data_IF_334479087449
#
_entry.id   IF_334479087449
#
_cell.length_a   1.000
_cell.length_b   1.000
_cell.length_c   1.000
_cell.angle_alpha   90.00
_cell.angle_beta   90.00
_cell.angle_gamma   90.00
#
_symmetry.space_group_name_H-M   'P 1'
#
loop_
_entity.id
_entity.type
_entity.pdbx_description
1 polymer ?
#
# COMPACT_ATOMS: atom_id res chain seq x y z
N UNK A 1 -29.60 14.42 12.67
CA UNK A 1 -29.85 13.11 12.13
C UNK A 1 -28.35 12.19 11.32
N UNK A 2 -27.79 11.69 11.69
CA UNK A 2 -26.54 10.85 11.50
C UNK A 2 -27.15 9.58 10.75
N UNK A 3 -26.41 10.12 9.21
CA UNK A 3 -26.79 8.73 8.24
C UNK A 3 -25.54 7.66 8.77
N UNK A 4 -25.74 6.43 9.32
CA UNK A 4 -24.89 5.28 9.06
C UNK A 4 -24.20 5.11 7.87
N UNK A 5 -23.23 4.84 7.57
CA UNK A 5 -22.63 4.63 6.41
C UNK A 5 -22.98 3.08 6.01
N UNK A 6 -23.61 2.88 4.83
CA UNK A 6 -23.92 2.09 4.29
C UNK A 6 -22.63 0.68 4.40
N UNK A 7 -23.45 -0.41 5.25
CA UNK A 7 -22.80 -1.65 5.21
C UNK A 7 -21.87 -2.00 4.08
N UNK A 8 -21.13 -1.84 2.93
CA UNK A 8 -21.14 -2.44 2.12
C UNK A 8 -21.15 -4.18 2.05
N UNK A 9 -21.91 -4.65 2.01
CA UNK A 9 -22.51 -6.42 1.28
C UNK A 9 -20.54 -6.58 0.86
N UNK A 10 -19.85 -7.20 2.10
CA UNK A 10 -18.92 -7.75 1.47
C UNK A 10 -19.29 -9.50 0.19
N UNK A 11 -18.80 -9.22 -1.52
CA UNK A 11 -19.05 -10.11 -2.36
C UNK A 11 -18.93 -11.58 -1.84
N UNK A 12 -20.08 -12.14 -1.75
CA UNK A 12 -19.90 -13.75 -1.29
C UNK A 12 -18.94 -14.46 -2.34
N UNK A 13 -18.21 -15.21 -2.02
CA UNK A 13 -17.21 -16.10 -2.31
C UNK A 13 -17.76 -16.61 -3.91
N UNK A 14 -18.61 -17.27 -3.73
CA UNK A 14 -19.35 -17.35 -5.16
C UNK A 14 -19.62 -16.12 -6.17
N UNK A 15 -19.28 -14.98 -5.73
CA UNK A 15 -18.73 -14.12 -6.93
C UNK A 15 -17.68 -14.06 -7.44
N UNK A 16 -16.62 -14.12 -6.63
CA UNK A 16 -15.54 -14.34 -6.86
C UNK A 16 -15.22 -15.18 -7.97
N UNK A 17 -15.25 -16.44 -8.28
CA UNK A 17 -15.43 -17.60 -9.27
C UNK A 17 -16.30 -17.41 -10.17
N UNK A 18 -17.38 -16.78 -10.12
CA UNK A 18 -17.82 -16.25 -11.65
C UNK A 18 -16.84 -14.70 -11.75
N UNK A 19 -16.08 -14.11 -10.70
CA UNK A 19 -15.85 -12.81 -12.12
C UNK A 19 -14.60 -13.15 -12.60
N UNK A 20 -14.77 -12.42 -14.15
CA UNK A 20 -14.02 -12.23 -14.96
C UNK A 20 -13.60 -10.62 -15.52
N UNK A 21 -12.11 -10.80 -15.18
CA UNK A 21 -11.71 -9.42 -14.95
C UNK A 21 -10.90 -9.09 -16.74
N UNK A 22 -11.74 -8.03 -17.03
CA UNK A 22 -11.36 -7.02 -18.34
C UNK A 22 -10.57 -6.03 -18.37
N UNK A 23 -9.07 -6.27 -18.82
CA UNK A 23 -8.54 -4.76 -18.77
C UNK A 23 -8.61 -4.16 -20.16
N UNK A 24 -9.54 -4.90 -21.03
CA UNK A 24 -9.36 -4.39 -22.64
C UNK A 24 -9.34 -2.36 -22.71
N UNK A 25 -10.28 -1.98 -21.25
CA UNK A 25 -10.66 -0.42 -21.35
C UNK A 25 -9.43 0.60 -20.35
N UNK A 26 -8.60 -0.50 -19.94
CA UNK A 26 -6.98 0.99 -19.95
C UNK A 26 -6.19 1.00 -20.25
N UNK A 27 -6.04 1.99 -19.81
CA UNK A 27 -4.71 2.71 -20.75
C UNK A 27 -3.44 2.35 -19.99
N UNK A 28 -2.05 2.20 -20.56
CA UNK A 28 -1.00 1.51 -20.29
C UNK A 28 -0.74 2.27 -18.98
N UNK A 29 -0.52 3.55 -18.85
CA UNK A 29 -0.26 3.62 -16.82
C UNK A 29 -1.57 3.31 -16.11
N UNK A 30 -2.26 3.19 -15.86
CA UNK A 30 -3.06 2.23 -15.37
C UNK A 30 -3.08 0.95 -15.27
N UNK A 31 -2.85 0.26 -16.66
CA UNK A 31 -2.30 -0.97 -16.52
C UNK A 31 -1.24 -1.25 -15.93
N UNK A 32 -0.14 -0.68 -16.27
CA UNK A 32 1.14 -0.81 -15.50
C UNK A 32 1.07 -0.50 -13.69
N UNK A 33 0.39 0.44 -13.67
CA UNK A 33 0.41 0.99 -11.59
C UNK A 33 -0.65 -0.43 -11.46
N UNK A 34 -1.91 -1.10 -12.10
CA UNK A 34 -2.23 -1.45 -11.56
C UNK A 34 -1.78 -3.08 -11.56
N UNK A 35 -0.82 -3.57 -12.26
CA UNK A 35 0.45 -4.38 -11.94
C UNK A 35 0.83 -4.52 -11.12
N UNK A 36 1.60 -3.36 -10.49
CA UNK A 36 2.52 -3.36 -9.62
C UNK A 36 1.63 -3.23 -8.45
N UNK A 37 0.69 -2.97 -8.02
CA UNK A 37 -0.17 -3.50 -6.83
C UNK A 37 -0.31 -4.97 -6.92
N UNK A 38 -1.07 -5.32 -8.27
CA UNK A 38 -2.15 -6.64 -7.72
C UNK A 38 -0.42 -7.70 -7.44
N UNK A 39 0.45 -7.44 -7.92
CA UNK A 39 1.73 -8.63 -8.12
C UNK A 39 2.32 -8.20 -6.59
N UNK A 40 2.35 -6.74 -6.41
CA UNK A 40 2.66 -6.86 -4.42
C UNK A 40 1.90 -7.41 -3.44
N UNK A 41 0.88 -7.46 -3.39
CA UNK A 41 0.09 -8.19 -2.72
C UNK A 41 -0.14 -9.48 -2.99
N UNK A 42 0.36 -10.46 -3.83
CA UNK A 42 1.18 -11.96 -4.36
C UNK A 42 1.99 -11.83 -2.70
N UNK A 43 2.62 -10.81 -2.82
CA UNK A 43 3.67 -11.63 -1.81
C UNK A 43 3.67 -10.13 -0.50
N UNK A 44 2.23 -10.08 0.03
CA UNK A 44 1.72 -9.19 1.34
C UNK A 44 2.54 -7.61 1.28
N UNK A 45 2.94 -7.35 0.59
CA UNK A 45 2.71 -6.10 0.34
C UNK A 45 1.75 -5.50 -0.04
N UNK A 46 1.08 -5.16 0.87
CA UNK A 46 -0.12 -3.90 0.83
C UNK A 46 0.38 -2.61 0.41
N UNK A 47 0.19 -2.71 -1.19
CA UNK A 47 0.04 -0.79 -1.42
C UNK A 47 -1.05 -0.13 -1.01
N UNK A 48 -0.73 1.16 -0.81
CA UNK A 48 -1.75 1.96 -0.85
C UNK A 48 -2.87 2.06 -1.81
N UNK A 49 -3.56 1.75 -2.12
CA UNK A 49 -4.70 2.03 -3.13
C UNK A 49 -5.37 2.78 -3.76
N UNK A 50 -5.72 3.93 -2.35
CA UNK A 50 -6.10 5.00 -1.90
C UNK A 50 -6.09 6.22 -3.86
N UNK A 51 -4.84 5.82 -4.42
CA UNK A 51 -4.90 6.71 -5.38
C UNK A 51 -5.88 5.85 -6.68
N UNK A 52 -5.82 4.64 -6.69
CA UNK A 52 -6.85 4.23 -7.66
C UNK A 52 -8.06 4.91 -7.47
N UNK A 53 -8.70 4.49 -5.66
CA UNK A 53 -9.94 4.77 -5.52
C UNK A 53 -10.24 6.38 -6.00
N UNK A 54 -9.18 7.20 -5.59
CA UNK A 54 -9.46 8.74 -6.08
C UNK A 54 -9.58 8.67 -7.54
N UNK A 55 -8.74 7.83 -8.57
CA UNK A 55 -9.24 7.70 -9.83
C UNK A 55 -10.48 7.44 -9.83
N UNK A 56 -10.94 6.41 -9.78
CA UNK A 56 -12.68 5.90 -9.56
C UNK A 56 -13.31 6.85 -9.15
N UNK A 57 -13.21 7.16 -8.26
CA UNK A 57 -14.44 8.61 -7.40
C UNK A 57 -14.19 9.68 -8.60
N UNK A 58 -13.06 10.02 -9.04
CA UNK A 58 -12.55 11.58 -9.98
C UNK A 58 -13.27 10.84 -11.57
N UNK A 59 -13.51 9.68 -11.48
CA UNK A 59 -13.58 9.56 -13.15
C UNK A 59 -13.04 9.60 -13.98
N UNK A 60 -11.42 9.08 -13.49
CA UNK A 60 -10.24 9.14 -14.57
C UNK A 60 -10.03 7.95 -14.95
N UNK A 61 -10.91 7.13 -14.85
CA UNK A 61 -10.73 5.78 -15.24
C UNK A 61 -12.00 5.18 -16.07
N UNK A 62 -11.76 4.30 -16.95
CA UNK A 62 -13.09 4.25 -17.77
C UNK A 62 -13.97 3.66 -17.13
N UNK A 63 -15.01 3.02 -17.10
CA UNK A 63 -16.31 3.13 -16.56
C UNK A 63 -16.69 1.43 -16.47
N UNK A 64 -16.27 0.92 -17.40
CA UNK A 64 -16.21 -0.44 -17.48
C UNK A 64 -15.34 -1.12 -16.33
N UNK A 65 -13.92 -0.18 -16.17
CA UNK A 65 -12.98 -0.62 -14.78
C UNK A 65 -13.36 -0.18 -13.47
N UNK A 66 -14.48 1.23 -13.33
CA UNK A 66 -15.40 1.43 -12.28
C UNK A 66 -16.02 0.44 -12.08
N UNK A 67 -17.00 -0.74 -12.90
CA UNK A 67 -17.52 -1.70 -12.58
C UNK A 67 -17.09 -2.94 -11.53
N UNK A 68 -15.90 -3.20 -12.23
CA UNK A 68 -14.73 -3.94 -11.26
C UNK A 68 -14.45 -4.24 -10.66
N UNK A 69 -13.86 -3.03 -10.33
CA UNK A 69 -12.96 -2.18 -9.25
C UNK A 69 -13.98 -2.41 -7.90
N UNK A 70 -14.82 -2.73 -6.93
CA UNK A 70 -15.29 -3.17 -6.06
C UNK A 70 -14.66 -4.57 -5.77
N UNK A 71 -14.68 -5.45 -6.59
CA UNK A 71 -14.50 -7.17 -6.83
C UNK A 71 -12.84 -7.25 -6.94
N UNK A 72 -11.83 -6.45 -7.34
CA UNK A 72 -10.70 -6.05 -7.09
C UNK A 72 -10.51 -5.94 -5.57
N UNK A 73 -11.18 -4.53 -5.32
CA UNK A 73 -10.94 -3.83 -3.89
C UNK A 73 -11.11 -4.89 -2.88
N UNK A 74 -12.22 -6.01 -3.00
CA UNK A 74 -12.52 -6.70 -1.92
C UNK A 74 -11.88 -7.28 -1.50
N UNK A 75 -10.98 -8.09 -2.62
CA UNK A 75 -9.60 -9.59 -2.77
C UNK A 75 -8.71 -8.79 -1.96
N UNK A 76 -8.02 -7.09 -2.43
CA UNK A 76 -6.76 -6.54 -1.83
C UNK A 76 -7.06 -6.17 -0.73
N UNK A 77 -8.37 -5.71 -0.05
CA UNK A 77 -8.40 -5.52 1.43
C UNK A 77 -9.00 -7.01 2.08
N UNK A 78 -8.68 -8.09 1.66
CA UNK A 78 -9.23 -9.29 2.55
C UNK A 78 -7.68 -9.17 3.33
N UNK A 79 -6.67 -9.09 2.08
CA UNK A 79 -4.99 -9.43 2.63
C UNK A 79 -4.64 -8.10 3.44
N UNK A 80 -5.24 -7.37 3.77
CA UNK A 80 -5.09 -6.19 4.55
C UNK A 80 -5.67 -6.25 5.84
N UNK A 81 -6.85 -7.26 5.69
CA UNK A 81 -8.09 -6.94 6.98
C UNK A 81 -7.40 -8.41 8.18
N UNK A 82 -5.93 -9.09 7.53
CA UNK A 82 -5.47 -10.41 8.12
C UNK A 82 -4.93 -9.62 9.58
N UNK A 83 -4.55 -8.26 9.27
CA UNK A 83 -3.52 -8.00 10.57
C UNK A 83 -4.22 -8.14 11.87
N UNK A 84 -5.83 -7.72 11.95
CA UNK A 84 -5.68 -8.27 13.61
C UNK A 84 -6.00 -9.38 13.90
N UNK A 85 -6.06 -10.31 13.00
CA UNK A 85 -6.67 -11.59 13.29
C UNK A 85 -4.73 -12.07 13.79
N UNK A 86 -3.75 -11.97 13.30
CA UNK A 86 -2.26 -12.24 13.80
C UNK A 86 -2.12 -12.20 15.42
N UNK A 87 -1.57 -13.19 15.74
CA UNK A 87 -0.74 -13.37 16.86
C UNK A 87 0.22 -11.88 17.67
N UNK A 88 0.09 -11.54 18.61
CA UNK A 88 1.04 -10.13 19.15
C UNK A 88 0.43 -9.05 18.31
N UNK A 89 -0.41 -8.76 17.01
CA UNK A 89 -0.32 -7.87 16.12
C UNK A 89 -1.15 -6.96 16.73
N UNK A 90 -2.03 -7.01 17.79
CA UNK A 90 -2.89 -6.28 18.60
C UNK A 90 -2.12 -5.68 20.00
N UNK A 91 -1.13 -6.52 20.67
CA UNK A 91 -0.47 -5.74 21.56
C UNK A 91 0.63 -4.70 20.57
N UNK A 92 1.29 -5.17 20.09
CA UNK A 92 2.14 -4.12 19.46
C UNK A 92 1.68 -2.79 19.07
N UNK A 93 0.09 -2.89 18.29
CA UNK A 93 -0.85 -1.83 18.07
C UNK A 93 -0.94 -0.99 19.44
N UNK A 94 -1.72 -1.77 19.93
CA UNK A 94 -1.60 -1.01 21.30
C UNK A 94 -0.37 -0.27 22.30
N UNK A 95 0.58 -1.22 22.35
CA UNK A 95 1.96 -0.77 22.27
C UNK A 95 2.27 1.21 21.96
N UNK A 96 2.19 0.73 20.52
CA UNK A 96 2.63 1.86 19.84
C UNK A 96 1.68 2.91 19.94
N UNK A 97 0.05 2.72 20.12
CA UNK A 97 -0.85 3.79 20.40
C UNK A 97 -0.40 4.63 21.84
N UNK A 98 -0.10 3.38 23.20
CA UNK A 98 0.62 4.28 24.32
C UNK A 98 1.49 5.13 24.18
N UNK A 99 3.04 4.47 23.08
CA UNK A 99 3.95 5.51 23.35
C UNK A 99 3.74 6.79 22.27
N UNK A 100 2.93 6.45 21.25
CA UNK A 100 2.56 7.76 20.91
C UNK A 100 1.89 9.03 21.42
N UNK A 101 0.89 8.51 22.69
CA UNK A 101 0.12 9.20 23.48
C UNK A 101 0.63 9.99 24.07
N UNK A 102 1.91 9.06 24.94
CA UNK A 102 3.13 9.92 25.30
C UNK A 102 3.48 11.13 24.88
N UNK A 103 3.92 10.81 23.49
CA UNK A 103 4.78 11.45 22.92
C UNK A 103 3.86 12.86 22.11
N UNK A 104 2.45 12.38 22.16
CA UNK A 104 1.77 13.87 22.24
C UNK A 104 1.58 14.46 22.94
N UNK A 105 1.51 14.22 24.67
CA UNK A 105 1.18 14.64 25.71
C UNK A 105 2.79 15.72 25.63
N UNK A 106 3.81 14.94 25.71
CA UNK A 106 5.63 15.98 25.67
C UNK A 106 4.82 16.71 24.55
N UNK A 107 4.63 16.52 23.81
CA UNK A 107 4.31 17.81 22.45
C UNK A 107 3.66 19.03 23.15
N UNK A 108 2.57 18.33 23.14
CA UNK A 108 1.06 19.61 23.80
C UNK A 108 1.84 20.38 25.16
N UNK A 109 2.33 20.09 25.85
CA UNK A 109 2.46 20.62 26.74
C UNK A 109 3.90 21.40 26.82
N UNK A 110 5.03 20.82 26.22
CA UNK A 110 6.47 21.46 25.55
C UNK A 110 6.47 22.66 24.81
N UNK A 111 5.57 22.66 23.47
CA UNK A 111 5.58 23.43 22.47
C UNK A 111 5.35 24.76 23.11
N UNK A 112 3.58 24.94 23.60
CA UNK A 112 3.47 25.94 24.08
C UNK A 112 4.25 26.53 25.13
N UNK A 113 4.91 26.23 25.85
CA UNK A 113 5.56 26.60 26.90
C UNK A 113 7.08 27.49 26.02
N UNK A 114 7.62 26.89 24.89
CA UNK A 114 8.82 27.01 23.96
C UNK A 114 7.99 28.59 23.38
N UNK A 115 6.90 28.12 22.85
CA UNK A 115 6.52 29.23 21.47
C UNK A 115 5.99 30.47 22.75
N UNK A 116 4.94 30.10 23.27
CA UNK A 116 4.66 31.61 23.95
C UNK A 116 5.48 32.55 24.34
N UNK A 117 6.60 32.29 25.26
CA UNK A 117 7.25 33.70 25.43
C UNK A 117 8.11 34.18 24.44
N UNK A 118 8.31 33.34 23.26
CA UNK A 118 9.31 34.02 21.90
C UNK A 118 8.03 34.83 21.34
N UNK A 119 6.50 34.35 21.07
CA UNK A 119 5.67 35.04 20.91
C UNK A 119 5.38 36.45 21.37
N UNK A 120 5.33 36.78 22.73
CA UNK A 120 4.98 37.64 23.79
C UNK A 120 6.29 38.33 24.61
N UNK A 121 7.62 37.78 23.88
CA UNK A 121 8.96 38.74 23.91
C UNK A 121 8.69 38.60 25.47
N UNK A 122 8.15 37.91 26.20
CA UNK A 122 8.93 37.31 27.20
C UNK A 122 10.36 37.54 27.75
N UNK A 123 10.92 38.28 28.34
CA UNK A 123 12.45 38.25 29.11
C UNK A 123 11.96 37.54 30.17
N UNK A 124 13.62 37.07 30.25
CA UNK A 124 13.84 36.43 31.22
C UNK A 124 13.51 34.22 31.38
N UNK A 125 12.77 34.06 30.49
CA UNK A 125 12.02 32.66 30.62
C UNK A 125 13.35 31.91 29.69
N UNK A 126 14.33 32.29 28.93
CA UNK A 126 15.06 31.55 28.12
C UNK A 126 15.95 30.31 29.02
N UNK A 127 16.07 30.31 30.31
CA UNK A 127 16.35 28.86 31.06
C UNK A 127 15.15 28.04 31.49
N UNK A 128 13.97 28.70 31.18
CA UNK A 128 12.64 27.33 31.19
C UNK A 128 12.39 26.46 29.64
N UNK A 129 12.52 27.35 28.62
CA UNK A 129 12.73 26.86 27.34
C UNK A 129 13.64 26.18 27.08
N UNK A 130 14.49 25.80 27.26
CA UNK A 130 15.75 24.63 27.19
C UNK A 130 14.89 23.63 26.97
N UNK A 131 14.68 23.46 28.25
CA UNK A 131 14.25 21.98 28.56
C UNK A 131 13.12 21.77 28.21
N UNK A 132 12.30 22.60 28.33
CA UNK A 132 10.82 22.15 27.58
C UNK A 132 11.34 21.89 25.59
N UNK A 133 12.53 22.82 25.06
CA UNK A 133 12.74 22.60 23.77
C UNK A 133 13.13 21.08 23.28
N UNK A 134 13.81 20.47 24.58
CA UNK A 134 14.10 19.06 24.23
C UNK A 134 13.19 18.28 24.89
N UNK A 135 12.29 18.92 25.29
CA UNK A 135 11.54 17.64 25.79
C UNK A 135 10.29 17.57 24.87
N UNK A 136 10.16 18.03 23.54
CA UNK A 136 9.21 18.95 22.39
C UNK A 136 10.37 17.96 21.23
N UNK A 137 11.42 18.26 21.07
CA UNK A 137 12.09 17.80 20.26
C UNK A 137 12.61 15.52 20.57
N UNK A 138 12.63 15.35 21.97
CA UNK A 138 12.46 13.72 22.18
C UNK A 138 11.34 13.57 22.03
N UNK A 139 9.85 14.17 22.17
CA UNK A 139 8.30 13.96 21.62
C UNK A 139 8.41 13.11 20.25
N UNK A 140 8.77 14.57 19.96
CA UNK A 140 9.36 14.27 17.95
C UNK A 140 10.03 12.93 17.52
N UNK A 141 11.02 12.61 18.21
CA UNK A 141 11.95 11.70 17.71
C UNK A 141 11.02 10.20 18.32
N UNK A 142 10.88 9.84 19.58
CA UNK A 142 9.93 9.02 20.06
C UNK A 142 9.10 8.76 18.81
N UNK A 143 8.03 9.73 18.60
CA UNK A 143 6.94 9.59 17.68
C UNK A 143 7.32 8.71 16.52
N UNK A 144 8.11 9.56 15.77
CA UNK A 144 8.94 8.84 14.34
C UNK A 144 9.29 7.47 14.26
N UNK A 145 10.06 7.69 15.01
CA UNK A 145 11.01 6.17 15.43
C UNK A 145 10.34 5.39 16.03
N UNK A 146 9.24 5.65 16.64
CA UNK A 146 8.37 4.55 17.21
C UNK A 146 7.43 3.70 16.08
N UNK A 147 6.74 5.09 15.31
CA UNK A 147 5.95 4.72 14.30
C UNK A 147 6.69 3.56 13.45
N UNK A 148 8.19 4.15 13.21
CA UNK A 148 8.56 3.36 11.38
C UNK A 148 8.93 1.90 12.34
N UNK A 149 9.01 1.86 13.67
CA UNK A 149 10.25 0.29 14.32
C UNK A 149 8.18 -0.56 14.70
N UNK A 150 7.39 -0.05 14.94
CA UNK A 150 5.98 -0.73 14.84
C UNK A 150 5.44 -1.46 14.19
N UNK A 151 5.43 -0.61 13.37
CA UNK A 151 4.89 -0.47 11.44
C UNK A 151 6.02 -1.85 11.13
N UNK A 152 7.16 -2.08 11.30
CA UNK A 152 8.13 -3.03 10.90
C UNK A 152 7.80 -3.92 11.48
N UNK A 153 7.64 -4.21 12.86
CA UNK A 153 7.38 -5.53 13.59
C UNK A 153 5.88 -5.80 13.02
N UNK A 154 4.84 -5.55 12.75
CA UNK A 154 3.62 -5.53 12.75
C UNK A 154 3.90 -5.74 11.40
N UNK A 155 4.44 -5.51 10.51
CA UNK A 155 4.36 -5.80 8.75
C UNK A 155 5.53 -7.50 8.90
N UNK A 156 6.48 -7.51 9.54
CA UNK A 156 6.89 -8.79 9.34
C UNK A 156 6.32 -9.87 10.33
N UNK A 157 5.64 -9.70 11.45
CA UNK A 157 4.49 -10.59 12.04
C UNK A 157 3.45 -10.97 11.18
N UNK A 158 2.90 -10.18 10.05
CA UNK A 158 1.38 -10.87 9.17
C UNK A 158 2.33 -11.50 7.90
N UNK A 159 3.19 -10.95 7.21
CA UNK A 159 4.19 -11.60 6.76
C UNK A 159 5.08 -12.90 7.33
N UNK A 160 4.90 -13.29 8.32
CA UNK A 160 5.66 -14.24 8.70
C UNK A 160 4.57 -15.66 9.24
N UNK A 161 3.21 -14.61 9.92
CA UNK A 161 2.22 -15.29 10.11
C UNK A 161 1.38 -15.78 8.37
N UNK A 162 1.47 -15.26 7.62
CA UNK A 162 0.90 -15.49 5.81
C UNK A 162 1.93 -16.69 5.44
N UNK A 163 3.14 -16.54 5.43
CA UNK A 163 4.00 -17.92 4.74
C UNK A 163 4.12 -18.72 5.60
N UNK A 164 3.77 -18.75 7.02
CA UNK A 164 3.36 -20.00 7.78
C UNK A 164 1.85 -21.23 7.36
N UNK A 165 1.30 -20.40 6.94
CA UNK A 165 -0.12 -20.46 6.29
C UNK A 165 -0.79 -20.09 5.18
N UNK A 166 0.02 -21.16 3.96
CA UNK A 166 0.25 -20.46 2.48
C UNK A 166 -0.95 -20.81 2.35
N UNK A 167 -1.81 -21.38 2.56
CA UNK A 167 -3.29 -22.42 2.50
C UNK A 167 -4.27 -20.93 2.57
N UNK A 168 -3.95 -19.72 3.50
CA UNK A 168 -4.82 -19.04 3.78
C UNK A 168 -5.46 -17.59 2.71
N UNK A 169 -4.23 -17.57 1.90
CA UNK A 169 -4.93 -17.13 0.23
C UNK A 169 -4.47 -17.51 -1.13
N UNK A 170 -4.69 -18.69 -0.87
CA UNK A 170 -4.27 -19.24 -2.12
C UNK A 170 -5.09 -18.91 -3.03
N UNK A 171 -6.44 -18.82 -3.01
CA UNK A 171 -7.61 -18.74 -4.01
C UNK A 171 -7.20 -17.20 -4.73
N UNK A 172 -7.30 -16.52 -3.65
CA UNK A 172 -7.18 -15.12 -4.20
C UNK A 172 -5.56 -14.74 -4.58
N UNK A 173 -4.52 -15.03 -4.07
CA UNK A 173 -3.39 -15.04 -4.95
C UNK A 173 -2.82 -15.73 -6.21
N UNK A 174 -3.99 -17.11 -6.62
CA UNK A 174 -3.93 -17.51 -7.87
C UNK A 174 -5.19 -16.36 -8.76
N UNK A 175 -6.10 -15.33 -8.40
CA UNK A 175 -6.92 -14.46 -8.70
C UNK A 175 -5.91 -13.45 -8.82
N UNK A 176 -5.26 -12.60 -8.39
CA UNK A 176 -4.28 -11.61 -8.19
C UNK A 176 -2.76 -11.93 -9.35
N UNK A 177 -2.60 -13.22 -9.83
CA UNK A 177 -1.95 -13.68 -10.44
C UNK A 177 -2.51 -13.49 -12.03
N UNK A 178 -3.38 -14.57 -12.36
CA UNK A 178 -4.57 -14.39 -13.58
C UNK A 178 -4.64 -12.78 -13.51
N UNK A 179 -5.31 -12.09 -12.71
CA UNK A 179 -5.48 -10.45 -13.05
C UNK A 179 -4.13 -9.78 -13.48
N UNK A 180 -3.46 -10.00 -13.07
CA UNK A 180 -1.76 -9.15 -13.36
C UNK A 180 -1.63 -9.84 -14.57
N UNK A 181 -1.52 -11.49 -15.16
CA UNK A 181 -0.82 -11.43 -16.32
C UNK A 181 -2.17 -11.62 -17.47
N UNK A 182 -3.32 -10.62 -17.56
CA UNK A 182 -4.10 -10.39 -18.25
C UNK A 182 -3.64 -9.48 -18.63
N UNK A 183 -3.41 -8.10 -17.36
CA UNK A 183 -2.95 -6.69 -17.60
C UNK A 183 -1.15 -6.87 -18.26
N UNK A 184 -0.47 -7.59 -18.52
CA UNK A 184 0.54 -7.87 -18.71
C UNK A 184 0.16 -8.17 -20.29
N UNK A 185 -0.48 -9.09 -20.72
CA UNK A 185 -0.81 -8.85 -21.99
C UNK A 185 -1.47 -7.76 -22.77
N UNK A 186 -2.21 -7.30 -21.65
CA UNK A 186 -2.69 -5.45 -22.63
C UNK A 186 -1.91 -4.85 -22.68
N UNK A 187 -1.25 -4.31 -21.70
CA UNK A 187 -0.54 -3.60 -21.46
C UNK A 187 0.74 -3.76 -23.05
N UNK A 188 1.15 -5.10 -23.28
CA UNK A 188 1.77 -5.20 -23.99
C UNK A 188 1.36 -5.22 -25.32
N UNK A 189 0.18 -5.50 -25.80
CA UNK A 189 -0.58 -5.07 -26.81
C UNK A 189 -0.50 -3.54 -27.21
N UNK A 190 -1.06 -2.56 -25.94
CA UNK A 190 -1.45 -1.35 -26.13
C UNK A 190 0.63 -0.68 -26.69
N UNK A 191 1.63 -1.59 -26.15
CA UNK A 191 3.04 -0.74 -26.27
C UNK A 191 3.05 -0.76 -27.88
N UNK A 192 2.59 -2.34 -28.35
CA UNK A 192 2.76 -2.76 -29.64
C UNK A 192 1.95 -2.01 -30.84
N UNK A 193 0.34 -1.41 -30.11
CA UNK A 193 -0.47 -0.37 -31.39
C UNK A 193 0.09 1.63 -31.10
N UNK A 194 0.66 1.65 -29.97
CA UNK A 194 0.98 2.98 -29.76
C UNK A 194 2.54 3.10 -30.11
N UNK A 195 3.19 2.20 -30.62
CA UNK A 195 4.71 2.17 -31.14
C UNK A 195 6.21 2.86 -29.79
N UNK A 196 5.08 2.60 -28.60
CA UNK A 196 6.10 3.16 -27.80
C UNK A 196 7.13 2.71 -27.30
N UNK A 197 8.44 3.23 -27.42
CA UNK A 197 9.60 2.74 -27.15
C UNK A 197 9.70 1.82 -26.13
N UNK A 198 9.44 0.16 -26.19
CA UNK A 198 9.70 -0.47 -24.92
C UNK A 198 10.39 -0.50 -23.94
N UNK A 199 12.13 0.25 -24.13
CA UNK A 199 13.02 0.63 -23.52
C UNK A 199 12.74 0.90 -22.16
N UNK A 200 11.91 2.21 -22.57
CA UNK A 200 11.29 3.25 -21.72
C UNK A 200 9.79 2.34 -20.67
N UNK A 201 9.20 1.44 -21.04
CA UNK A 201 8.49 0.93 -20.46
C UNK A 201 8.88 0.03 -19.06
N UNK A 202 9.70 0.27 -18.19
CA UNK A 202 10.34 -0.47 -17.07
C UNK A 202 9.37 -0.90 -15.91
N UNK A 203 9.17 -1.66 -15.76
CA UNK A 203 7.88 -2.14 -14.61
C UNK A 203 8.58 -2.85 -13.23
N UNK A 204 8.36 -2.39 -11.91
CA UNK A 204 8.80 -2.98 -11.02
C UNK A 204 7.91 -4.32 -10.61
N UNK A 205 8.58 -5.16 -10.56
CA UNK A 205 8.15 -6.73 -10.04
C UNK A 205 8.38 -7.85 -9.04
N UNK A 206 8.30 -8.04 -8.34
CA UNK A 206 8.21 -8.96 -6.80
C UNK A 206 8.47 -10.39 -7.39
N UNK A 207 7.19 -10.89 -8.14
CA UNK A 207 7.80 -11.95 -8.72
C UNK A 207 8.14 -11.75 -10.01
N UNK A 208 8.87 -13.55 -10.56
CA UNK A 208 9.04 -13.23 -12.01
C UNK A 208 8.21 -14.58 -13.17
N UNK A 209 7.01 -14.99 -12.06
CA UNK A 209 6.23 -16.14 -13.00
C UNK A 209 5.33 -15.86 -13.82
N UNK A 210 5.44 -14.78 -14.34
CA UNK A 210 4.81 -14.31 -15.20
C UNK A 210 5.19 -14.55 -16.72
N UNK A 211 4.16 -14.65 -17.68
CA UNK A 211 4.35 -14.79 -19.31
C UNK A 211 4.43 -13.73 -19.67
N UNK A 212 5.30 -12.79 -20.68
CA UNK A 212 5.44 -12.03 -21.56
C UNK A 212 6.07 -11.01 -20.93
N UNK A 213 7.06 -11.43 -20.24
CA UNK A 213 8.07 -10.07 -19.62
C UNK A 213 9.36 -11.11 -19.73
N UNK A 214 10.36 -9.77 -19.53
CA UNK A 214 11.62 -9.79 -19.95
C UNK A 214 12.48 -9.35 -18.47
N UNK A 215 13.38 -10.26 -17.61
CA UNK A 215 13.38 -9.52 -16.49
C UNK A 215 15.02 -9.08 -16.98
N UNK A 216 15.35 -7.88 -16.39
CA UNK A 216 16.16 -6.92 -17.10
C UNK A 216 17.45 -6.59 -15.69
N UNK A 217 16.80 -7.02 -14.71
CA UNK A 217 17.48 -6.71 -13.14
C UNK A 217 16.85 -7.45 -12.34
N UNK A 218 17.65 -8.77 -12.05
CA UNK A 218 17.20 -9.56 -10.29
C UNK A 218 17.35 -8.54 -8.81
N UNK A 219 16.43 -8.95 -8.09
CA UNK A 219 16.88 -8.46 -6.99
C UNK A 219 18.01 -8.96 -6.00
N UNK A 220 19.20 -7.57 -6.05
CA UNK A 220 20.08 -8.03 -5.69
C UNK A 220 20.62 -6.63 -4.52
N UNK A 221 21.29 -6.36 -3.18
CA UNK A 221 21.69 -5.88 -2.24
C UNK A 221 20.10 -5.22 -1.79
N UNK A 222 20.23 -3.65 -1.69
CA UNK A 222 19.06 -3.12 -1.30
C UNK A 222 17.85 -3.06 -2.10
N UNK A 223 17.99 -3.64 -3.57
CA UNK A 223 16.66 -3.72 -4.32
C UNK A 223 16.00 -5.02 -3.88
N UNK A 224 14.97 -4.89 -3.60
CA UNK A 224 14.06 -5.98 -3.75
C UNK A 224 12.97 -6.14 -4.13
N UNK A 225 13.24 -6.18 -5.73
CA UNK A 225 12.36 -5.99 -6.66
C UNK A 225 13.40 -6.65 -8.21
N UNK A 226 12.41 -7.48 -8.99
CA UNK A 226 13.16 -7.43 -10.42
C UNK A 226 12.56 -6.24 -11.29
N UNK A 227 13.39 -5.47 -11.95
CA UNK A 227 12.97 -4.92 -13.14
C UNK A 227 12.59 -5.13 -14.17
N UNK A 228 11.88 -5.30 -14.93
CA UNK A 228 11.31 -5.75 -16.41
C UNK A 228 10.77 -4.75 -16.93
N UNK A 229 10.95 -5.53 -17.97
CA UNK A 229 10.56 -5.01 -19.48
C UNK A 229 9.30 -5.87 -20.06
N UNK A 230 7.99 -4.82 -20.31
CA UNK A 230 6.90 -6.11 -21.07
C UNK A 230 7.71 -6.35 -22.63
N UNK A 231 7.43 -8.09 -22.80
CA UNK A 231 7.40 -7.77 -24.35
C UNK A 231 6.51 -7.45 -25.22
N UNK A 232 7.42 -6.95 -26.12
CA UNK A 232 5.89 -6.59 -27.34
C UNK A 232 5.92 -7.84 -28.04
N UNK A 233 5.20 -8.80 -28.00
CA UNK A 233 4.71 -9.88 -28.42
C UNK A 233 5.07 -9.83 -30.07
N UNK A 234 6.08 -9.85 -30.77
CA UNK A 234 5.87 -10.23 -32.08
C UNK A 234 5.82 -12.00 -32.54
N UNK A 235 4.35 -11.47 -32.87
CA UNK A 235 3.98 -13.19 -33.68
C UNK A 235 5.09 -13.94 -34.96
#
# INVERSE_FOLDING_TARGET
MSQRPKKQREPSETSLRSFEFDPSALDLKWSRNLITVLDGYRIHRCYDVRFIEKGVQKGAVPRAFIRQWPTIRSVLYKFAAVGPDVPHVQEYMARRQKVQFVALVLLTFALPIVVLPWVFRIQGWDWFTTPFLLAAVAGLLISLLSSGWYNRKVSWLVFYHIENNPNLFAEEREHLKKWAQLLIWHASRLIRKDEVKVEKQLVKFWNDDYDGIIVLKEPKGFRKHYVVQLKADRD
#
